data_IF_897784181563
#
_entry.id   IF_897784181563
#
_cell.length_a   1.000
_cell.length_b   1.000
_cell.length_c   1.000
_cell.angle_alpha   90.00
_cell.angle_beta   90.00
_cell.angle_gamma   90.00
#
_symmetry.space_group_name_H-M   'P 1'
#
loop_
_entity.id
_entity.type
_entity.pdbx_description
1 polymer ?
#
# COMPACT_ATOMS: atom_id res chain seq x y z
N UNK A 1 -11.31 -0.40 -3.64
CA UNK A 1 -12.15 -0.97 -4.08
C UNK A 1 -13.75 -0.29 -4.23
N UNK A 2 -14.37 -0.38 -5.43
CA UNK A 2 -15.67 0.84 -5.06
C UNK A 2 -17.04 0.05 -4.05
N UNK A 3 -17.40 0.53 -3.05
CA UNK A 3 -18.46 0.17 -1.50
C UNK A 3 -19.24 -0.63 -2.69
N UNK A 4 -19.47 -1.67 -2.37
CA UNK A 4 -20.60 -2.10 -2.74
C UNK A 4 -21.62 -2.27 -1.82
N UNK A 5 -22.27 -1.18 -1.90
CA UNK A 5 -23.68 -0.90 -1.37
C UNK A 5 -24.45 -1.95 -1.69
N UNK A 6 -24.72 -3.08 -0.98
CA UNK A 6 -26.40 -4.02 -1.35
C UNK A 6 -27.08 -3.27 -0.87
N UNK A 7 -28.15 -2.51 -1.66
CA UNK A 7 -29.17 -2.40 -1.15
C UNK A 7 -29.81 -3.01 -2.43
N UNK A 8 -31.06 -3.46 -1.90
CA UNK A 8 -31.98 -4.63 -1.91
C UNK A 8 -31.90 -4.77 -3.42
N UNK A 9 -31.22 -6.24 -3.46
CA UNK A 9 -31.40 -7.02 -4.65
C UNK A 9 -31.63 -6.79 -6.18
N UNK A 10 -30.81 -5.67 -6.44
CA UNK A 10 -30.84 -5.37 -7.53
C UNK A 10 -29.25 -6.16 -8.13
N UNK A 11 -29.27 -7.30 -9.05
CA UNK A 11 -28.11 -7.42 -9.72
C UNK A 11 -27.63 -6.63 -10.60
N UNK A 12 -26.34 -5.83 -10.07
CA UNK A 12 -25.78 -5.17 -11.32
C UNK A 12 -25.28 -5.83 -12.11
N UNK A 13 -26.04 -5.57 -13.41
CA UNK A 13 -25.03 -6.51 -14.88
C UNK A 13 -24.50 -5.48 -15.19
N UNK A 14 -23.56 -6.27 -15.81
CA UNK A 14 -22.20 -4.89 -16.29
C UNK A 14 -21.89 -6.14 -17.90
N UNK A 15 -21.40 -5.40 -18.90
CA UNK A 15 -21.20 -5.81 -19.95
C UNK A 15 -19.97 -6.52 -19.73
N UNK A 16 -18.90 -5.74 -19.10
CA UNK A 16 -17.59 -5.84 -19.23
C UNK A 16 -16.79 -5.91 -17.89
N UNK A 17 -15.59 -6.87 -17.75
CA UNK A 17 -14.56 -6.34 -16.35
C UNK A 17 -13.04 -6.14 -17.46
N UNK A 18 -12.54 -4.73 -16.46
CA UNK A 18 -11.24 -4.40 -16.91
C UNK A 18 -10.78 -4.58 -15.42
N UNK A 19 -9.41 -5.44 -16.06
CA UNK A 19 -8.34 -5.50 -15.08
C UNK A 19 -6.86 -5.17 -15.06
N UNK A 20 -6.69 -4.27 -14.15
CA UNK A 20 -5.08 -3.73 -15.18
C UNK A 20 -4.74 -3.12 -13.21
N UNK A 21 -3.83 -2.51 -13.55
CA UNK A 21 -3.13 -1.89 -12.60
C UNK A 21 -3.44 -0.76 -12.15
N UNK A 22 -3.30 -0.58 -10.96
CA UNK A 22 -3.83 1.02 -10.47
C UNK A 22 -2.45 1.74 -10.00
N UNK A 23 -3.03 2.95 -10.21
CA UNK A 23 -1.63 4.02 -10.42
C UNK A 23 -1.21 4.27 -8.69
N UNK A 24 -0.16 4.90 -8.72
CA UNK A 24 0.13 5.24 -7.34
C UNK A 24 -1.02 6.93 -6.46
N UNK A 25 -1.74 7.36 -7.57
CA UNK A 25 -2.83 8.33 -7.29
C UNK A 25 -4.31 7.50 -7.48
N UNK A 26 -4.46 6.62 -7.65
CA UNK A 26 -5.59 5.50 -7.61
C UNK A 26 -5.06 5.17 -5.99
N UNK A 27 -4.37 4.35 -5.76
CA UNK A 27 -4.00 4.12 -4.18
C UNK A 27 -4.09 5.33 -3.22
N UNK A 28 -3.55 6.42 -3.42
CA UNK A 28 -3.59 7.38 -2.75
C UNK A 28 -4.88 7.70 -2.13
N UNK A 29 -5.96 7.87 -3.30
CA UNK A 29 -7.65 8.09 -3.62
C UNK A 29 -8.16 7.17 -2.25
N UNK A 30 -7.97 5.60 -2.45
CA UNK A 30 -8.72 4.83 -1.58
C UNK A 30 -8.08 4.85 -0.36
N UNK A 31 -7.08 5.49 -0.34
CA UNK A 31 -5.87 4.98 1.06
C UNK A 31 -6.55 6.11 2.22
N UNK A 32 -6.90 5.80 3.47
CA UNK A 32 -7.65 6.35 4.72
C UNK A 32 -6.73 7.16 5.51
N UNK A 33 -4.91 7.04 5.08
CA UNK A 33 -3.95 7.84 5.57
C UNK A 33 -2.48 6.75 5.03
N UNK A 34 -1.25 7.48 5.24
CA UNK A 34 -0.38 6.97 5.29
C UNK A 34 0.26 5.91 6.24
N UNK A 35 0.78 4.64 6.34
CA UNK A 35 1.54 4.27 7.45
C UNK A 35 3.16 5.02 7.05
N UNK A 36 3.49 5.17 8.74
CA UNK A 36 4.58 6.07 8.75
C UNK A 36 5.80 5.47 9.70
N UNK A 37 4.73 3.94 10.22
CA UNK A 37 5.71 3.40 11.21
C UNK A 37 5.95 1.55 11.00
N UNK A 38 6.67 1.42 10.62
CA UNK A 38 6.85 -0.34 11.01
C UNK A 38 5.92 -1.29 11.81
N UNK A 39 5.74 -0.63 13.09
CA UNK A 39 5.53 -1.27 14.51
C UNK A 39 3.79 -1.62 14.02
N UNK A 40 3.50 -2.66 14.83
CA UNK A 40 2.37 -3.74 14.78
C UNK A 40 1.53 -3.27 15.90
N UNK A 41 1.64 -4.05 16.95
CA UNK A 41 0.93 -3.72 18.20
C UNK A 41 2.20 -3.63 19.40
N UNK A 42 1.61 -2.98 20.55
CA UNK A 42 2.80 -2.76 21.87
C UNK A 42 2.47 -4.14 22.56
N UNK A 43 3.51 -4.68 22.20
CA UNK A 43 3.36 -6.20 22.84
C UNK A 43 2.75 -5.80 24.39
N UNK A 44 2.87 -4.89 24.76
CA UNK A 44 2.28 -4.80 26.72
C UNK A 44 0.86 -4.69 26.78
N UNK A 45 0.44 -3.90 25.65
CA UNK A 45 -1.24 -3.39 26.11
C UNK A 45 -1.80 -4.08 24.67
N UNK A 46 -1.23 -4.79 24.10
CA UNK A 46 -1.95 -5.62 23.05
C UNK A 46 -2.40 -4.83 22.19
N UNK A 47 -2.27 -3.19 21.93
CA UNK A 47 -3.32 -2.57 21.06
C UNK A 47 -2.24 -2.02 20.09
N UNK A 48 -2.90 -1.78 19.20
CA UNK A 48 -2.11 -1.00 17.80
C UNK A 48 -1.44 -0.03 18.23
N UNK A 49 -0.65 0.22 17.64
CA UNK A 49 0.33 1.49 17.39
C UNK A 49 -0.19 2.37 16.56
N UNK A 50 -0.26 3.61 16.63
CA UNK A 50 -0.40 4.61 16.05
C UNK A 50 0.39 4.94 14.68
N UNK A 51 0.02 5.40 13.76
CA UNK A 51 0.91 5.29 12.44
C UNK A 51 1.06 4.02 11.69
N UNK A 52 1.22 3.12 12.54
CA UNK A 52 1.67 1.92 12.39
C UNK A 52 0.83 0.97 11.38
N UNK A 53 1.34 -0.72 11.27
CA UNK A 53 0.64 -1.46 9.56
C UNK A 53 -0.93 -1.82 10.07
N UNK A 54 -1.40 -1.73 12.05
CA UNK A 54 -2.74 -1.79 12.05
C UNK A 54 -3.26 -0.15 12.50
N UNK A 55 -2.89 0.59 12.18
CA UNK A 55 -3.19 1.62 13.12
C UNK A 55 -4.90 1.75 12.88
N UNK A 56 -5.66 2.08 14.05
CA UNK A 56 -6.77 1.90 13.84
C UNK A 56 -7.34 3.47 13.52
N UNK A 57 -6.44 4.44 13.44
CA UNK A 57 -6.69 5.90 12.87
C UNK A 57 -7.35 5.31 11.33
N UNK A 58 -5.90 4.96 10.61
CA UNK A 58 -6.46 4.39 9.05
C UNK A 58 -7.13 3.40 8.95
N UNK A 59 -7.35 2.49 9.53
CA UNK A 59 -8.22 1.45 9.23
C UNK A 59 -9.19 0.53 10.31
N UNK A 60 -9.32 1.86 11.45
CA UNK A 60 -10.27 1.93 11.86
C UNK A 60 -10.13 1.12 13.25
N UNK A 61 -11.68 1.17 14.04
CA UNK A 61 -11.78 0.24 15.38
C UNK A 61 -11.61 -0.94 15.86
N UNK A 62 -10.54 -1.79 16.64
CA UNK A 62 -10.80 -3.31 17.04
C UNK A 62 -11.86 -3.61 17.33
N UNK A 63 -12.64 -3.03 18.08
CA UNK A 63 -13.81 -3.39 18.87
C UNK A 63 -14.86 -2.84 18.59
N UNK A 64 -16.08 -3.14 17.72
CA UNK A 64 -17.54 -2.37 17.85
C UNK A 64 -17.50 -1.07 18.47
N UNK A 65 -17.67 -0.09 17.81
CA UNK A 65 -18.20 1.18 18.43
C UNK A 65 -17.32 1.56 19.86
N UNK A 66 -16.42 1.35 19.31
CA UNK A 66 -15.12 1.41 20.44
C UNK A 66 -14.07 2.59 19.93
N UNK A 67 -13.40 3.51 20.53
CA UNK A 67 -12.15 4.27 20.05
C UNK A 67 -10.95 4.04 20.77
N UNK A 68 -10.18 3.97 20.18
CA UNK A 68 -8.79 3.29 20.48
C UNK A 68 -8.77 3.65 22.51
N UNK A 69 -8.90 4.85 22.75
CA UNK A 69 -8.95 5.18 24.19
C UNK A 69 -9.65 4.87 25.00
N UNK A 70 -11.11 4.70 24.29
CA UNK A 70 -11.61 3.78 25.11
C UNK A 70 -12.96 4.98 25.85
N UNK A 71 -12.87 6.33 25.36
CA UNK A 71 -13.49 7.41 25.71
C UNK A 71 -15.02 7.38 24.99
N UNK A 72 -14.75 6.68 24.05
CA UNK A 72 -16.38 6.46 23.07
C UNK A 72 -16.48 5.21 23.13
N UNK A 73 -17.69 4.21 23.36
CA UNK A 73 -17.79 2.74 23.69
C UNK A 73 -19.20 2.61 23.69
N UNK A 74 -19.80 3.28 22.89
CA UNK A 74 -21.74 3.03 22.80
C UNK A 74 -21.61 3.06 21.21
N UNK A 75 -22.73 2.48 20.91
CA UNK A 75 -23.57 3.09 19.80
C UNK A 75 -23.99 4.48 19.08
N UNK A 76 -24.24 5.21 20.42
CA UNK A 76 -25.16 5.88 20.07
C UNK A 76 -23.42 7.53 19.47
N UNK A 77 -22.40 6.77 19.86
CA UNK A 77 -21.41 7.69 19.49
C UNK A 77 -20.97 7.37 17.79
N UNK A 78 -22.09 6.18 17.40
CA UNK A 78 -21.67 6.04 15.59
C UNK A 78 -21.03 7.21 15.33
N UNK A 79 -20.15 7.00 14.36
CA UNK A 79 -19.76 7.91 13.04
C UNK A 79 -18.77 9.33 13.54
N UNK A 80 -18.95 9.36 14.92
CA UNK A 80 -17.83 10.15 15.33
C UNK A 80 -16.67 9.85 15.27
N UNK A 81 -15.54 10.98 15.20
CA UNK A 81 -14.52 10.77 15.56
C UNK A 81 -13.66 11.29 16.44
N UNK A 82 -12.93 10.44 17.77
CA UNK A 82 -12.83 10.96 18.59
C UNK A 82 -11.46 11.69 18.56
N UNK A 83 -11.96 12.76 19.49
CA UNK A 83 -11.06 14.39 19.57
C UNK A 83 -9.78 13.55 20.65
N UNK A 84 -9.89 12.53 21.16
CA UNK A 84 -8.67 12.45 21.75
C UNK A 84 -7.73 11.32 21.34
N UNK A 85 -8.33 10.52 20.50
CA UNK A 85 -7.49 9.46 19.82
C UNK A 85 -7.60 9.41 18.33
N UNK A 86 -8.56 10.23 17.93
CA UNK A 86 -8.51 10.55 16.31
C UNK A 86 -9.45 9.43 15.79
N UNK A 87 -9.82 8.50 16.52
CA UNK A 87 -10.48 6.96 15.71
C UNK A 87 -11.60 7.06 15.96
N UNK A 88 -11.81 6.83 14.49
CA UNK A 88 -13.70 7.16 14.04
C UNK A 88 -14.59 5.58 15.06
N UNK A 89 -15.52 6.06 15.66
CA UNK A 89 -16.69 5.12 16.17
C UNK A 89 -17.19 4.37 15.05
N UNK A 90 -16.85 3.46 14.77
CA UNK A 90 -17.49 2.20 13.50
C UNK A 90 -17.70 1.25 14.15
N UNK A 91 -18.13 -0.22 13.04
CA UNK A 91 -17.66 -1.61 13.12
C UNK A 91 -16.52 -1.85 13.12
N UNK A 92 -16.06 -2.82 13.53
CA UNK A 92 -14.57 -3.35 13.42
C UNK A 92 -14.69 -4.10 11.81
N UNK A 93 -15.37 -4.14 11.56
CA UNK A 93 -15.77 -4.88 10.10
C UNK A 93 -14.41 -4.13 8.82
N UNK A 94 -15.01 -2.74 8.88
CA UNK A 94 -14.33 -1.84 8.32
C UNK A 94 -12.78 -2.39 8.28
N UNK A 95 -12.17 -2.77 9.34
CA UNK A 95 -10.28 -2.93 8.87
C UNK A 95 -10.33 -3.28 7.82
N UNK A 96 -11.14 -4.77 7.02
CA UNK A 96 -11.41 -5.34 6.19
C UNK A 96 -11.66 -4.78 4.74
N UNK A 97 -11.83 -3.80 4.99
CA UNK A 97 -12.52 -2.96 3.70
C UNK A 97 -11.39 -1.84 3.87
N UNK A 98 -11.05 -1.20 4.41
CA UNK A 98 -9.65 0.50 4.94
C UNK A 98 -8.58 0.04 4.03
N UNK A 99 -7.97 0.68 3.49
CA UNK A 99 -7.20 0.40 2.58
C UNK A 99 -6.07 1.53 3.06
N UNK A 100 -4.83 1.99 3.43
CA UNK A 100 -4.06 2.65 3.94
C UNK A 100 -2.48 2.75 3.22
N UNK A 101 -1.67 3.51 2.97
CA UNK A 101 -0.59 3.43 2.23
C UNK A 101 0.72 3.47 2.65
N UNK A 102 1.34 3.45 2.23
CA UNK A 102 2.89 3.45 2.71
C UNK A 102 4.00 4.41 1.01
N UNK A 103 4.19 5.58 1.47
CA UNK A 103 5.55 6.04 0.21
C UNK A 103 6.51 5.80 0.30
N UNK A 104 6.87 5.01 -0.70
CA UNK A 104 8.04 4.18 -0.60
C UNK A 104 9.36 5.76 -1.12
N UNK A 105 10.62 5.52 -0.57
CA UNK A 105 11.48 6.53 -0.22
C UNK A 105 12.10 6.63 -1.89
N UNK A 106 11.66 5.13 -3.14
CA UNK A 106 12.58 5.13 -4.03
C UNK A 106 11.18 4.35 -4.91
N UNK A 107 10.98 4.94 -6.53
CA UNK A 107 10.17 3.88 -6.87
C UNK A 107 10.75 2.34 -7.27
N UNK A 108 9.88 1.44 -7.34
CA UNK A 108 10.01 0.25 -7.10
C UNK A 108 9.43 -0.86 -8.35
N UNK A 109 10.05 -1.42 -8.98
CA UNK A 109 9.87 -1.96 -10.02
C UNK A 109 8.34 -2.99 -10.00
N UNK A 110 7.40 -3.13 -10.71
CA UNK A 110 6.16 -3.47 -10.57
C UNK A 110 6.87 -5.58 -11.46
N UNK A 111 6.84 -6.61 -9.95
CA UNK A 111 7.21 -7.45 -10.27
C UNK A 111 6.62 -8.06 -11.51
N UNK A 112 5.76 -8.05 -11.84
CA UNK A 112 4.76 -8.19 -13.33
C UNK A 112 5.72 -7.99 -14.57
N UNK A 113 6.63 -6.86 -15.24
CA UNK A 113 7.48 -6.74 -15.42
C UNK A 113 8.98 -7.05 -15.75
N UNK A 114 9.15 -7.85 -14.74
CA UNK A 114 10.60 -7.86 -14.15
C UNK A 114 10.63 -9.57 -14.18
N UNK A 115 9.70 -10.21 -13.30
CA UNK A 115 9.97 -11.61 -12.96
C UNK A 115 8.90 -12.48 -14.15
N UNK A 116 8.59 -11.54 -15.34
CA UNK A 116 7.99 -12.88 -16.30
C UNK A 116 9.44 -13.25 -16.93
N UNK A 117 8.68 -14.41 -17.97
CA UNK A 117 9.77 -15.41 -18.72
C UNK A 117 9.23 -15.58 -20.23
N UNK A 118 9.49 -14.48 -20.83
CA UNK A 118 10.79 -13.30 -20.85
C UNK A 118 10.43 -12.02 -20.18
N UNK A 119 11.44 -11.48 -19.72
CA UNK A 119 11.67 -10.34 -18.86
C UNK A 119 11.21 -9.21 -19.47
N UNK A 120 10.62 -8.63 -19.39
CA UNK A 120 9.83 -7.61 -20.30
C UNK A 120 10.74 -6.47 -20.36
N UNK A 121 11.04 -6.13 -19.28
CA UNK A 121 12.34 -4.70 -18.87
C UNK A 121 13.21 -5.58 -19.14
N UNK A 122 13.91 -6.51 -19.16
CA UNK A 122 15.14 -6.98 -19.51
C UNK A 122 14.98 -6.75 -21.37
N UNK A 123 14.15 -7.02 -22.27
CA UNK A 123 13.80 -7.46 -23.54
C UNK A 123 14.26 -5.58 -23.94
N UNK A 124 13.16 -4.96 -22.96
CA UNK A 124 12.86 -3.45 -23.76
C UNK A 124 14.49 -2.76 -23.27
N UNK A 125 15.25 -2.95 -21.86
CA UNK A 125 16.15 -2.52 -21.97
C UNK A 125 17.29 -3.31 -22.33
N UNK A 126 17.55 -4.29 -23.12
CA UNK A 126 18.59 -5.39 -23.25
C UNK A 126 19.42 -4.72 -22.41
N UNK A 127 19.20 -5.51 -21.22
CA UNK A 127 19.85 -6.26 -20.24
C UNK A 127 19.59 -7.73 -20.08
N UNK A 128 20.24 -8.26 -19.28
CA UNK A 128 20.20 -9.42 -19.01
C UNK A 128 19.37 -9.76 -17.94
N UNK A 129 18.75 -10.48 -17.74
CA UNK A 129 17.66 -10.92 -16.37
C UNK A 129 18.56 -10.75 -15.18
N UNK A 130 19.74 -11.36 -15.29
CA UNK A 130 20.64 -11.18 -13.99
C UNK A 130 21.12 -10.37 -13.51
N UNK A 131 21.74 -9.01 -14.68
CA UNK A 131 21.95 -7.98 -14.04
C UNK A 131 20.95 -7.07 -13.74
N UNK A 132 19.69 -7.70 -14.72
CA UNK A 132 18.67 -6.30 -14.01
C UNK A 132 18.11 -6.45 -12.75
N UNK A 133 18.20 -8.45 -12.02
CA UNK A 133 17.79 -8.31 -10.83
C UNK A 133 18.85 -7.77 -10.14
N UNK A 134 20.57 -7.58 -10.26
CA UNK A 134 21.28 -6.82 -9.30
C UNK A 134 21.10 -5.51 -8.83
N UNK A 135 20.50 -4.86 -10.40
CA UNK A 135 20.45 -3.12 -10.24
C UNK A 135 18.80 -3.42 -9.61
N UNK A 136 17.82 -3.45 -9.97
CA UNK A 136 16.28 -3.60 -9.34
C UNK A 136 16.43 -3.85 -7.75
N UNK A 137 17.36 -4.50 -6.95
CA UNK A 137 17.84 -5.04 -5.53
C UNK A 137 18.67 -4.43 -5.43
N UNK A 138 19.15 -3.19 -5.68
CA UNK A 138 20.28 -2.23 -5.32
C UNK A 138 21.79 -2.83 -5.08
N UNK A 139 22.07 -4.02 -5.58
CA UNK A 139 23.17 -4.66 -4.94
C UNK A 139 24.46 -4.15 -6.59
N UNK A 140 24.37 -3.52 -7.44
CA UNK A 140 25.38 -2.74 -8.36
C UNK A 140 24.36 -1.28 -9.00
N UNK A 141 25.22 -1.15 -9.54
CA UNK A 141 24.89 0.53 -10.47
C UNK A 141 24.74 -0.31 -11.93
N UNK A 142 24.55 0.81 -12.70
CA UNK A 142 24.29 0.97 -14.12
C UNK A 142 24.86 1.86 -14.83
N UNK A 143 25.73 1.54 -15.52
CA UNK A 143 26.07 3.50 -16.26
C UNK A 143 25.21 3.68 -17.11
N UNK A 144 24.60 4.76 -17.32
CA UNK A 144 23.17 5.33 -17.81
C UNK A 144 23.49 6.38 -18.83
N UNK A 145 25.22 7.46 -18.57
CA UNK A 145 26.06 7.93 -19.26
C UNK A 145 26.96 7.79 -18.64
N UNK A 146 27.99 7.63 -19.67
CA UNK A 146 29.68 7.72 -19.43
C UNK A 146 30.66 8.95 -19.28
N UNK A 147 30.08 10.16 -20.00
CA UNK A 147 30.88 11.23 -19.55
C UNK A 147 32.06 10.82 -20.24
N UNK A 148 32.62 11.32 -20.08
CA UNK A 148 34.55 11.28 -20.26
C UNK A 148 35.25 9.80 -19.99
N UNK A 149 34.63 8.95 -19.06
CA UNK A 149 35.07 7.97 -18.47
C UNK A 149 35.28 7.17 -19.93
N UNK A 150 36.22 6.05 -19.72
CA UNK A 150 36.01 4.87 -20.16
C UNK A 150 35.19 3.71 -19.93
N UNK A 151 34.35 4.34 -18.81
CA UNK A 151 33.18 3.44 -18.53
C UNK A 151 32.21 2.92 -20.26
N UNK A 152 31.53 1.80 -20.48
CA UNK A 152 30.66 1.74 -21.39
C UNK A 152 29.16 1.70 -21.02
N UNK A 153 28.35 2.05 -22.06
CA UNK A 153 26.83 2.53 -21.72
C UNK A 153 26.30 0.77 -21.09
N UNK A 154 25.34 0.88 -20.12
CA UNK A 154 24.83 -0.19 -19.60
C UNK A 154 25.74 -0.96 -18.99
N UNK A 155 26.93 -1.05 -18.53
CA UNK A 155 27.94 -1.75 -18.14
C UNK A 155 27.43 -1.72 -16.69
N UNK A 156 27.60 -2.96 -15.69
CA UNK A 156 27.07 -3.04 -14.78
C UNK A 156 28.25 -3.02 -13.77
N UNK A 157 28.10 -2.00 -12.70
CA UNK A 157 28.95 -1.89 -11.53
C UNK A 157 28.91 -1.85 -9.96
N UNK A 158 29.75 -3.21 -9.79
CA UNK A 158 29.68 -3.48 -7.84
C UNK A 158 29.53 -2.43 -6.93
#
# INVERSE_FOLDING_TARGET
>A
MPENKTDGGQSIAFESIKIGLASPEKIREWSRGAVTKAETINYRTLKPEPDGLFCERIFGPQKDWECHCGKYKKIRYKDMICDRCGVEVTKSSVRRERMGHIELAAPVSHIWYFKGIPSRMGLILDISPRNLDKILYFASYVVLDRGESDLNYKQVLS
#
